data_IF_832807652935
#
_entry.id   IF_832807652935
#
_cell.length_a   1.000
_cell.length_b   1.000
_cell.length_c   1.000
_cell.angle_alpha   90.00
_cell.angle_beta   90.00
_cell.angle_gamma   90.00
#
_symmetry.space_group_name_H-M   'P 1'
#
loop_
_entity.id
_entity.type
_entity.pdbx_description
1 polymer ?
#
# COMPACT_ATOMS: atom_id res chain seq x y z
N UNK A 1 -3.95 -22.98 10.31
CA UNK A 1 -3.24 -22.27 10.03
C UNK A 1 -3.22 -21.91 8.41
N UNK A 2 -2.76 -23.09 8.10
CA UNK A 2 -2.88 -23.10 6.50
C UNK A 2 -4.36 -22.77 5.98
N UNK A 3 -5.17 -23.46 6.38
CA UNK A 3 -6.79 -22.55 5.78
C UNK A 3 -7.06 -21.30 6.19
N UNK A 4 -6.33 -20.83 7.03
CA UNK A 4 -6.46 -19.10 7.26
C UNK A 4 -5.70 -18.53 5.92
N UNK A 5 -4.18 -19.35 5.64
CA UNK A 5 -3.89 -18.39 4.85
C UNK A 5 -4.34 -18.50 3.51
N UNK A 6 -5.30 -19.59 3.42
CA UNK A 6 -5.50 -20.54 1.97
C UNK A 6 -7.05 -19.73 1.40
N UNK A 7 -7.81 -19.35 2.27
CA UNK A 7 -8.84 -18.83 2.40
C UNK A 7 -8.63 -16.97 2.47
N UNK A 8 -7.14 -16.56 3.35
CA UNK A 8 -7.11 -15.34 2.64
C UNK A 8 -6.81 -15.02 0.87
N UNK A 9 -5.59 -16.00 0.77
CA UNK A 9 -4.89 -16.30 -1.03
C UNK A 9 -6.19 -16.38 -1.68
N UNK A 10 -7.20 -16.94 -1.73
CA UNK A 10 -8.82 -16.75 -2.30
C UNK A 10 -9.36 -15.51 -2.67
N UNK A 11 -9.83 -15.07 -1.28
CA UNK A 11 -10.48 -13.85 -1.24
C UNK A 11 -9.61 -13.02 -1.76
N UNK A 12 -8.49 -12.63 -1.87
CA UNK A 12 -7.56 -12.22 -2.76
C UNK A 12 -7.02 -12.03 -4.24
N UNK A 13 -7.26 -13.51 -4.36
CA UNK A 13 -7.41 -13.99 -6.20
C UNK A 13 -8.38 -13.43 -6.44
N UNK A 14 -9.67 -13.13 -6.05
CA UNK A 14 -10.71 -12.59 -6.67
C UNK A 14 -10.90 -11.01 -6.33
N UNK A 15 -10.00 -10.20 -5.40
CA UNK A 15 -9.94 -9.07 -5.63
C UNK A 15 -9.00 -8.59 -6.85
N UNK A 16 -8.18 -9.26 -7.07
CA UNK A 16 -6.88 -9.01 -7.89
C UNK A 16 -8.08 -9.28 -9.66
N UNK A 17 -9.00 -10.32 -9.59
CA UNK A 17 -9.99 -10.54 -10.27
C UNK A 17 -10.68 -9.20 -10.59
N UNK A 18 -11.58 -8.45 -10.00
CA UNK A 18 -11.72 -7.33 -9.69
C UNK A 18 -11.11 -6.09 -10.35
N UNK A 19 -9.89 -6.08 -9.97
CA UNK A 19 -8.95 -5.04 -10.33
C UNK A 19 -8.38 -4.97 -11.34
N UNK A 20 -9.32 -6.02 -12.12
CA UNK A 20 -8.73 -6.04 -13.78
C UNK A 20 -6.96 -6.59 -13.89
N UNK A 21 -6.81 -7.58 -12.57
CA UNK A 21 -5.67 -8.01 -13.21
C UNK A 21 -5.65 -9.75 -13.06
N UNK A 22 -5.98 -10.40 -14.13
CA UNK A 22 -6.23 -11.69 -13.55
C UNK A 22 -4.90 -12.38 -14.10
N UNK A 23 -4.06 -12.18 -14.47
CA UNK A 23 -2.50 -12.61 -14.64
C UNK A 23 -2.42 -13.23 -13.38
N UNK A 24 -2.46 -12.28 -12.32
CA UNK A 24 -2.49 -12.18 -11.07
C UNK A 24 -3.20 -12.80 -10.13
N UNK A 25 -4.54 -13.07 -10.29
CA UNK A 25 -5.58 -13.40 -10.02
C UNK A 25 -5.14 -15.09 -10.27
N UNK A 26 -4.83 -15.56 -11.45
CA UNK A 26 -3.87 -16.69 -11.52
C UNK A 26 -2.64 -17.24 -11.34
N UNK A 27 -1.63 -16.44 -10.60
CA UNK A 27 -0.75 -16.61 -9.95
C UNK A 27 -0.65 -16.77 -8.46
N UNK A 28 -2.21 -16.73 -7.95
CA UNK A 28 -2.07 -16.17 -6.51
C UNK A 28 -3.00 -17.59 -6.14
N UNK A 29 -3.78 -17.62 -7.31
CA UNK A 29 -4.78 -19.27 -7.28
C UNK A 29 -3.57 -20.26 -7.49
N UNK A 30 -2.40 -20.23 -7.87
CA UNK A 30 -1.15 -21.04 -8.07
C UNK A 30 -0.62 -21.11 -6.48
N UNK A 31 -0.67 -20.38 -6.12
CA UNK A 31 0.20 -20.08 -4.59
C UNK A 31 -0.73 -20.60 -4.00
N UNK A 32 -2.42 -20.30 -4.06
CA UNK A 32 -3.16 -21.15 -2.88
C UNK A 32 -3.34 -22.62 -2.99
N UNK A 33 -3.10 -22.92 -4.14
CA UNK A 33 -3.07 -24.33 -4.60
C UNK A 33 -1.83 -25.03 -3.92
N UNK A 34 -0.87 -24.56 -3.93
CA UNK A 34 0.29 -24.72 -3.37
C UNK A 34 0.88 -24.90 -2.07
N UNK A 35 -0.40 -24.80 -1.34
CA UNK A 35 0.12 -24.67 -0.16
C UNK A 35 -0.90 -26.53 0.31
N UNK A 36 -1.60 -26.79 -0.57
CA UNK A 36 -2.09 -28.13 -0.84
C UNK A 36 -0.49 -29.47 -0.96
N UNK A 37 0.40 -28.73 -1.19
CA UNK A 37 1.78 -29.32 -1.74
C UNK A 37 2.77 -29.61 -0.72
N UNK A 38 3.80 -30.36 -0.65
CA UNK A 38 4.83 -30.48 0.41
C UNK A 38 5.78 -29.27 0.37
N UNK A 39 6.06 -28.76 1.77
CA UNK A 39 6.89 -26.96 1.57
C UNK A 39 8.01 -26.57 0.49
N UNK A 40 8.62 -27.43 0.50
CA UNK A 40 9.79 -27.59 -0.74
C UNK A 40 9.03 -27.22 -2.42
N UNK A 41 8.57 -27.80 -2.47
CA UNK A 41 7.57 -27.29 -3.69
C UNK A 41 6.83 -26.62 -3.88
N UNK A 42 6.41 -26.15 -2.28
CA UNK A 42 5.26 -25.04 -2.32
C UNK A 42 6.46 -23.58 -2.53
N UNK A 43 7.65 -23.36 -1.98
CA UNK A 43 8.75 -22.61 -2.13
C UNK A 43 9.68 -22.49 -3.52
N UNK A 44 9.57 -23.48 -3.81
CA UNK A 44 10.28 -23.63 -5.41
C UNK A 44 9.35 -23.12 -6.26
N UNK A 45 7.85 -23.06 -6.19
CA UNK A 45 6.62 -22.38 -6.75
C UNK A 45 6.70 -21.30 -6.57
N UNK A 46 6.55 -20.92 -5.26
CA UNK A 46 6.35 -19.33 -4.73
C UNK A 46 7.80 -18.69 -5.24
N UNK A 47 9.34 -19.04 -5.50
CA UNK A 47 10.22 -18.36 -5.96
C UNK A 47 10.41 -17.94 -7.12
N UNK A 48 9.52 -19.00 -7.69
CA UNK A 48 9.59 -19.16 -9.47
C UNK A 48 8.39 -18.11 -10.22
N UNK A 49 7.47 -18.32 -9.48
CA UNK A 49 6.62 -16.52 -9.61
C UNK A 49 7.22 -15.72 -9.00
N UNK A 50 7.73 -15.24 -7.94
CA UNK A 50 8.42 -13.79 -7.97
C UNK A 50 9.99 -13.55 -9.02
N UNK A 51 11.02 -14.24 -9.54
CA UNK A 51 11.86 -14.86 -9.30
C UNK A 51 11.67 -14.78 -11.61
N UNK A 52 10.77 -15.12 -12.22
CA UNK A 52 10.97 -15.45 -13.51
C UNK A 52 10.50 -14.00 -14.71
N UNK A 53 10.93 -13.87 -16.28
CA UNK A 53 10.03 -13.07 -16.86
C UNK A 53 8.95 -13.01 -16.91
N UNK A 54 7.97 -12.08 -17.01
CA UNK A 54 6.00 -12.42 -16.55
C UNK A 54 6.24 -12.11 -15.02
N UNK A 55 7.51 -11.69 -14.31
CA UNK A 55 7.38 -11.54 -12.83
C UNK A 55 6.06 -10.90 -12.25
N UNK A 56 5.98 -11.04 -10.77
CA UNK A 56 5.02 -9.96 -9.89
C UNK A 56 6.04 -8.49 -9.64
N UNK A 57 6.56 -8.09 -10.30
CA UNK A 57 7.34 -6.77 -10.53
C UNK A 57 6.46 -5.90 -11.67
N UNK A 58 6.27 -6.73 -12.72
CA UNK A 58 6.22 -6.17 -13.98
C UNK A 58 4.73 -5.54 -14.05
N UNK A 59 3.80 -5.08 -12.99
CA UNK A 59 2.81 -4.53 -12.64
C UNK A 59 2.48 -2.61 -13.13
N UNK A 60 2.17 -2.23 -13.72
CA UNK A 60 1.57 -0.80 -13.81
C UNK A 60 -0.04 -0.67 -12.94
N UNK A 61 0.39 -0.49 -11.60
CA UNK A 61 -1.03 -0.28 -11.56
C UNK A 61 -0.85 1.45 -11.34
N UNK A 62 -2.08 2.11 -11.49
CA UNK A 62 -1.81 3.47 -11.08
C UNK A 62 -2.11 3.94 -10.15
N UNK A 63 -3.67 3.50 -9.55
CA UNK A 63 -4.53 3.72 -8.48
C UNK A 63 -3.41 3.62 -7.06
N UNK A 64 -3.33 4.40 -5.96
CA UNK A 64 -2.40 4.05 -5.11
C UNK A 64 -2.55 2.77 -4.17
N UNK A 65 -4.43 2.94 -4.07
CA UNK A 65 -4.82 2.00 -3.08
C UNK A 65 -4.59 0.71 -3.18
N UNK A 66 -4.73 0.26 -4.67
CA UNK A 66 -4.63 -1.19 -5.19
C UNK A 66 -3.15 -1.38 -5.80
N UNK A 67 -2.28 -0.31 -5.94
CA UNK A 67 -0.63 -0.47 -6.05
C UNK A 67 -0.08 -1.04 -4.61
N UNK A 68 -0.72 -0.31 -3.42
CA UNK A 68 -0.89 -0.15 -1.91
C UNK A 68 -0.69 -2.01 -1.22
N UNK A 69 -2.38 -2.00 -1.55
CA UNK A 69 -2.54 -3.75 -1.24
C UNK A 69 -1.76 -4.60 -1.92
N UNK A 70 -1.57 -4.33 -3.34
CA UNK A 70 -0.71 -5.06 -3.53
C UNK A 70 0.76 -5.29 -2.97
N UNK A 71 1.25 -4.56 -2.64
CA UNK A 71 2.64 -4.83 -2.47
C UNK A 71 2.63 -5.22 -0.79
N UNK A 72 1.57 -4.81 0.03
CA UNK A 72 1.42 -5.51 1.32
C UNK A 72 1.07 -6.71 1.44
N UNK A 73 0.44 -7.16 0.22
CA UNK A 73 0.04 -8.78 0.49
C UNK A 73 1.60 -9.82 -0.16
N UNK A 74 2.36 -9.13 -0.79
CA UNK A 74 3.43 -9.98 -1.59
C UNK A 74 4.23 -10.22 0.42
N UNK A 75 4.29 -8.39 0.87
CA UNK A 75 5.03 -8.77 2.16
C UNK A 75 4.43 -10.03 3.18
N UNK A 76 3.10 -9.57 3.25
CA UNK A 76 2.38 -11.24 4.16
C UNK A 76 2.55 -12.78 3.52
N UNK A 77 2.73 -12.74 2.42
CA UNK A 77 3.39 -14.03 1.89
C UNK A 77 4.66 -14.32 2.06
N UNK A 78 5.37 -13.57 1.62
CA UNK A 78 6.77 -13.34 2.07
C UNK A 78 7.22 -13.48 3.40
N UNK A 79 6.47 -13.15 4.50
CA UNK A 79 6.37 -13.94 5.61
C UNK A 79 6.31 -14.67 6.26
N UNK A 80 4.78 -15.20 5.34
CA UNK A 80 4.51 -16.52 5.87
C UNK A 80 5.73 -17.79 5.58
N UNK A 81 5.92 -17.86 4.47
CA UNK A 81 7.31 -18.57 3.57
C UNK A 81 8.62 -18.30 4.65
N UNK A 82 8.81 -17.54 4.77
CA UNK A 82 10.33 -16.96 6.03
C UNK A 82 9.94 -17.59 7.19
N UNK A 83 8.75 -17.61 7.77
CA UNK A 83 8.09 -18.10 8.71
C UNK A 83 8.08 -19.67 9.04
N UNK A 84 7.73 -19.98 7.75
CA UNK A 84 7.91 -21.96 7.55
C UNK A 84 9.29 -22.61 7.69
N UNK A 85 9.71 -21.35 6.56
CA UNK A 85 11.49 -22.23 6.62
C UNK A 85 11.91 -21.43 8.10
N UNK A 86 12.03 -20.67 8.97
CA UNK A 86 12.64 -20.40 10.22
C UNK A 86 11.67 -21.20 11.53
N UNK A 87 10.59 -22.02 11.04
CA UNK A 87 9.76 -22.60 12.17
C UNK A 87 9.54 -21.45 12.51
N UNK A 88 9.25 -20.37 12.56
CA UNK A 88 8.07 -19.11 13.62
C UNK A 88 7.20 -19.08 13.76
N UNK A 89 6.38 -19.01 14.61
CA UNK A 89 5.35 -18.55 14.62
C UNK A 89 4.44 -17.26 13.52
N UNK A 90 4.03 -16.74 12.44
CA UNK A 90 3.57 -16.18 11.55
C UNK A 90 3.04 -15.14 12.12
N UNK A 91 2.13 -15.21 13.25
CA UNK A 91 1.15 -14.21 14.07
C UNK A 91 2.29 -13.26 14.80
N UNK A 92 3.19 -13.05 15.16
CA UNK A 92 4.62 -12.55 15.88
C UNK A 92 5.24 -11.89 15.15
N UNK A 93 5.36 -12.41 13.56
CA UNK A 93 6.08 -11.66 12.46
C UNK A 93 5.01 -10.51 11.86
N UNK A 94 3.39 -11.17 12.06
CA UNK A 94 2.62 -9.94 11.46
C UNK A 94 2.30 -8.64 12.18
N UNK A 95 2.96 -8.94 13.33
CA UNK A 95 2.67 -7.32 13.79
C UNK A 95 3.55 -6.27 14.04
N UNK A 96 4.82 -6.71 13.41
CA UNK A 96 5.50 -5.62 12.56
C UNK A 96 4.38 -5.00 11.42
N UNK A 97 3.39 -5.62 10.60
CA UNK A 97 2.59 -5.03 9.64
C UNK A 97 1.26 -4.05 10.69
N UNK A 98 1.19 -4.10 11.74
CA UNK A 98 0.45 -3.82 12.91
C UNK A 98 1.01 -2.38 13.00
N UNK A 99 1.93 -2.38 13.21
CA UNK A 99 2.79 -1.09 14.01
C UNK A 99 3.74 -0.44 12.87
N UNK A 100 3.10 -0.40 11.51
CA UNK A 100 3.23 -0.06 10.12
C UNK A 100 2.60 1.47 10.48
N UNK A 101 3.81 2.18 9.88
CA UNK A 101 3.39 3.88 10.52
C UNK A 101 2.29 4.56 9.43
N UNK A 102 1.89 5.84 9.66
CA UNK A 102 1.52 6.76 8.16
C UNK A 102 3.21 6.67 7.74
N UNK A 103 2.97 7.20 6.55
CA UNK A 103 4.24 7.54 5.25
C UNK A 103 4.27 8.99 5.29
N UNK A 104 5.86 9.42 5.29
CA UNK A 104 6.07 10.70 5.24
C UNK A 104 5.16 11.23 4.10
N UNK A 105 4.53 12.67 4.43
CA UNK A 105 4.28 13.17 3.47
C UNK A 105 5.35 14.04 2.79
N UNK A 106 5.32 13.68 1.44
CA UNK A 106 5.65 14.32 0.09
C UNK A 106 5.32 15.92 -0.25
N UNK A 107 6.67 16.85 0.61
CA UNK A 107 6.53 17.92 -0.26
C UNK A 107 7.29 18.65 -1.24
N UNK A 108 6.65 19.17 -2.16
CA UNK A 108 7.39 19.87 -3.72
C UNK A 108 7.91 21.03 -3.18
N UNK A 109 9.37 21.64 -2.86
CA UNK A 109 9.58 22.93 -2.39
C UNK A 109 10.15 22.71 -3.57
N UNK A 110 10.24 24.40 -4.12
CA UNK A 110 11.20 25.21 -4.92
C UNK A 110 11.84 25.80 -4.25
N UNK A 111 13.18 25.64 -5.20
CA UNK A 111 14.62 25.90 -4.51
C UNK A 111 15.11 27.72 -4.81
N UNK A 112 14.12 28.22 -5.37
CA UNK A 112 14.52 29.46 -5.93
C UNK A 112 13.65 30.30 -4.75
N UNK A 113 12.64 29.95 -4.35
CA UNK A 113 11.94 30.56 -2.77
C UNK A 113 11.29 30.10 -1.98
N UNK A 114 11.55 28.88 -1.96
CA UNK A 114 11.13 27.81 -0.55
C UNK A 114 10.00 27.96 -0.65
N UNK A 115 8.84 28.24 -1.76
CA UNK A 115 7.29 28.24 -1.85
C UNK A 115 7.64 26.63 -1.87
N UNK A 116 6.58 25.95 -0.54
CA UNK A 116 6.16 24.53 -0.42
C UNK A 116 4.59 24.80 -0.72
N UNK A 117 4.31 23.07 -1.31
CA UNK A 117 2.77 22.90 -1.49
C UNK A 117 3.41 21.09 -1.56
N UNK A 118 1.54 20.38 -1.44
CA UNK A 118 1.65 19.23 -1.68
C UNK A 118 0.58 18.76 -2.42
N UNK A 119 0.61 17.99 -2.98
CA UNK A 119 -0.87 17.57 -3.81
C UNK A 119 -2.06 16.22 -3.12
N UNK A 120 -3.26 16.55 -3.63
CA UNK A 120 -4.14 15.83 -2.81
C UNK A 120 -3.75 14.32 -2.57
N UNK A 121 -3.20 13.40 -3.55
CA UNK A 121 -2.27 12.40 -3.70
C UNK A 121 -1.22 12.12 -3.13
N UNK A 122 -0.19 13.19 -2.44
CA UNK A 122 0.72 12.84 -1.84
C UNK A 122 -0.13 12.77 -0.18
N UNK A 123 -1.02 13.71 -0.03
CA UNK A 123 -1.50 13.82 1.28
C UNK A 123 -2.15 12.35 1.47
N UNK A 124 -3.33 11.84 0.30
CA UNK A 124 -3.94 10.78 0.48
C UNK A 124 -3.16 9.30 1.00
N UNK A 125 -2.01 9.18 0.17
CA UNK A 125 -1.01 8.25 0.20
C UNK A 125 -0.14 8.41 1.73
N UNK A 126 -0.61 9.03 2.56
CA UNK A 126 0.26 9.34 3.75
C UNK A 126 -0.66 7.76 5.00
N UNK A 127 -1.92 7.89 4.53
CA UNK A 127 -2.69 6.91 5.25
C UNK A 127 -3.37 5.70 4.49
N UNK A 128 -2.89 5.41 3.16
CA UNK A 128 -3.35 4.38 2.45
C UNK A 128 -2.57 3.27 3.21
N UNK A 129 -1.47 2.82 3.34
CA UNK A 129 -0.47 1.86 4.13
C UNK A 129 -1.25 1.15 5.39
N UNK A 130 -1.78 2.08 6.09
CA UNK A 130 -2.13 2.15 7.50
C UNK A 130 -3.62 1.44 7.11
N UNK A 131 -4.39 1.83 6.47
CA UNK A 131 -6.03 1.57 6.51
C UNK A 131 -5.87 0.05 5.39
N UNK A 132 -4.77 -0.04 4.68
CA UNK A 132 -4.90 -1.46 3.40
C UNK A 132 -4.12 -2.59 4.98
N UNK A 133 -3.60 -2.19 5.39
CA UNK A 133 -2.48 -3.59 6.66
C UNK A 133 -3.93 -3.52 7.71
N UNK A 134 -4.50 -2.63 8.08
CA UNK A 134 -6.06 -2.61 8.86
C UNK A 134 -6.78 -4.03 8.14
N UNK A 135 -6.99 -3.57 6.98
CA UNK A 135 -8.09 -4.16 6.19
C UNK A 135 -7.46 -6.05 6.12
N UNK A 136 -6.27 -6.16 5.58
CA UNK A 136 -5.46 -7.37 5.66
C UNK A 136 -5.26 -8.31 6.77
N UNK A 137 -5.51 -7.59 8.12
CA UNK A 137 -4.95 -8.11 9.40
C UNK A 137 -7.07 -8.61 9.50
N UNK A 138 -7.51 -7.67 9.65
CA UNK A 138 -8.81 -8.17 9.68
C UNK A 138 -9.33 -9.37 9.13
N UNK A 139 -8.51 -9.56 7.70
CA UNK A 139 -9.01 -10.61 6.94
C UNK A 139 -8.45 -11.70 7.34
N UNK A 140 -7.34 -11.57 7.51
CA UNK A 140 -6.33 -12.91 8.23
C UNK A 140 -6.87 -13.42 9.62
N UNK A 141 -6.92 -12.45 10.72
CA UNK A 141 -7.17 -12.51 12.52
C UNK A 141 -8.96 -13.04 12.35
N UNK A 142 -10.32 -12.66 11.28
CA UNK A 142 -11.29 -12.52 11.54
C UNK A 142 -12.24 -13.48 10.34
N UNK A 143 -13.45 -13.54 10.81
CA UNK A 143 -13.89 -13.60 9.20
C UNK A 143 -15.54 -12.96 9.25
N UNK A 144 -15.08 -12.03 8.21
CA UNK A 144 -15.22 -10.24 8.33
C UNK A 144 -16.96 -10.92 7.70
N UNK A 145 -18.17 -10.43 8.03
CA UNK A 145 -19.59 -10.33 7.63
C UNK A 145 -19.16 -9.71 5.81
N UNK A 146 -18.37 -8.85 5.54
CA UNK A 146 -18.35 -8.31 4.33
C UNK A 146 -17.19 -8.80 3.48
N UNK A 147 -16.77 -8.94 2.33
CA UNK A 147 -15.61 -9.24 1.48
C UNK A 147 -15.07 -8.36 1.72
N UNK A 148 -13.61 -8.45 1.77
CA UNK A 148 -12.61 -7.93 1.14
C UNK A 148 -12.37 -6.50 0.33
N UNK A 149 -13.07 -7.48 -0.41
CA UNK A 149 -13.51 -6.07 -1.86
C UNK A 149 -14.58 -5.14 -1.38
N UNK A 150 -15.18 -5.34 -1.04
CA UNK A 150 -16.38 -4.99 -0.25
C UNK A 150 -16.19 -3.56 0.71
N UNK A 151 -15.03 -3.94 1.55
CA UNK A 151 -14.23 -2.86 2.38
C UNK A 151 -13.51 -2.17 2.08
N UNK A 152 -12.60 -2.57 0.74
CA UNK A 152 -11.62 -2.17 -0.03
C UNK A 152 -12.18 -0.62 -0.60
N UNK A 153 -13.28 -1.20 -1.61
CA UNK A 153 -13.81 -0.17 -2.47
C UNK A 153 -14.42 0.90 -1.54
N UNK A 154 -15.28 0.64 0.00
CA UNK A 154 -15.46 1.71 0.99
C UNK A 154 -14.53 2.22 1.40
N UNK A 155 -13.27 2.03 1.61
CA UNK A 155 -11.95 2.50 2.40
C UNK A 155 -11.29 3.40 1.20
N UNK A 156 -11.40 3.10 0.14
CA UNK A 156 -11.27 4.03 -1.21
C UNK A 156 -12.16 4.84 -1.41
N UNK A 157 -13.52 4.89 -1.68
CA UNK A 157 -14.13 5.99 -1.58
C UNK A 157 -14.03 6.79 -0.19
N UNK A 158 -13.94 6.57 1.05
CA UNK A 158 -14.14 7.42 1.48
C UNK A 158 -12.98 8.24 1.63
N UNK A 159 -11.69 8.01 1.48
CA UNK A 159 -10.70 9.00 0.65
C UNK A 159 -10.73 10.27 0.29
N UNK A 160 -12.14 10.49 -0.33
CA UNK A 160 -12.74 11.96 -0.51
C UNK A 160 -12.78 12.74 1.11
N UNK A 161 -13.49 11.97 1.94
CA UNK A 161 -13.60 12.37 3.07
C UNK A 161 -12.32 12.70 4.13
N UNK A 162 -11.51 11.73 3.75
CA UNK A 162 -10.19 11.79 4.73
C UNK A 162 -9.00 13.19 4.20
N UNK A 163 -9.91 13.00 2.52
CA UNK A 163 -8.32 14.39 2.40
C UNK A 163 -9.24 15.69 2.84
N UNK A 164 -10.25 15.94 3.38
CA UNK A 164 -10.83 16.89 4.14
C UNK A 164 -10.10 16.90 5.41
N UNK A 165 -9.91 16.21 6.02
CA UNK A 165 -9.79 15.93 7.24
C UNK A 165 -8.08 15.95 7.16
N UNK A 166 -7.49 15.77 6.27
CA UNK A 166 -5.92 15.90 5.94
C UNK A 166 -5.55 17.72 5.80
N UNK A 167 -6.18 17.53 4.80
CA UNK A 167 -5.87 19.64 4.27
C UNK A 167 -5.94 20.12 5.55
N UNK A 168 -7.07 19.65 6.87
CA UNK A 168 -6.69 21.08 7.67
C UNK A 168 -4.99 20.76 8.66
N UNK A 169 -4.69 20.00 8.35
CA UNK A 169 -3.24 20.08 9.25
C UNK A 169 -2.27 20.49 8.43
N UNK A 170 -2.29 21.09 7.23
CA UNK A 170 -1.26 21.92 6.43
C UNK A 170 -1.09 23.03 6.61
N UNK A 171 -0.02 23.63 6.71
CA UNK A 171 0.29 25.05 7.26
C UNK A 171 -0.20 25.70 6.26
N UNK A 172 -1.31 26.65 6.86
CA UNK A 172 -1.74 27.64 5.78
C UNK A 172 -0.82 28.27 5.16
N UNK A 173 0.83 28.54 4.92
CA UNK A 173 1.47 28.89 3.95
C UNK A 173 1.72 27.82 3.00
N UNK A 174 1.27 26.71 2.71
CA UNK A 174 1.53 25.87 2.01
C UNK A 174 0.05 25.58 1.25
N UNK A 175 0.80 25.48 -0.25
CA UNK A 175 -0.33 25.35 -1.16
C UNK A 175 -1.13 23.85 -1.62
N UNK A 176 -2.51 23.51 -1.55
CA UNK A 176 -2.67 22.58 -1.93
C UNK A 176 -3.21 21.75 -3.10
N UNK A 177 -2.18 21.20 -4.10
CA UNK A 177 -2.85 21.15 -5.35
C UNK A 177 -4.03 20.08 -5.48
N UNK A 178 -4.71 20.47 -6.36
CA UNK A 178 -6.13 19.25 -6.18
C UNK A 178 -5.96 18.88 -7.93
N UNK A 179 -4.94 19.02 -8.27
CA UNK A 179 -4.86 18.23 -10.19
C UNK A 179 -3.46 17.63 -10.18
N UNK A 180 -3.81 16.41 -10.81
CA UNK A 180 -2.50 15.96 -11.44
C UNK A 180 -1.12 16.76 -11.76
N UNK A 181 -0.18 17.16 -11.18
CA UNK A 181 0.61 17.65 -11.15
C UNK A 181 1.62 17.35 -12.37
N UNK A 182 1.22 17.00 -13.42
CA UNK A 182 1.85 16.05 -14.26
C UNK A 182 3.10 17.67 -15.01
N UNK A 183 2.90 18.59 -14.93
CA UNK A 183 3.59 19.84 -14.87
C UNK A 183 3.09 21.45 -14.09
N UNK A 184 3.59 21.71 -13.01
CA UNK A 184 3.57 23.05 -12.65
C UNK A 184 4.94 24.12 -11.90
N UNK A 185 4.82 25.22 -12.81
CA UNK A 185 5.59 26.21 -12.16
C UNK A 185 5.49 26.69 -10.66
N UNK A 186 6.42 26.95 -9.41
CA UNK A 186 6.08 27.51 -8.40
C UNK A 186 5.66 28.35 -8.75
N UNK A 187 3.77 28.67 -7.75
CA UNK A 187 3.27 29.80 -7.97
C UNK A 187 3.80 30.87 -7.63
N UNK A 188 4.93 31.04 -6.60
CA UNK A 188 5.06 32.32 -6.09
C UNK A 188 6.29 32.98 -6.65
N UNK A 189 6.74 32.12 -7.46
CA UNK A 189 8.43 32.53 -8.44
C UNK A 189 8.10 32.08 -10.20
N UNK A 190 6.87 31.49 -10.15
CA UNK A 190 7.32 30.63 -11.57
C UNK A 190 8.41 30.12 -12.38
N UNK A 191 8.58 29.43 -11.13
CA UNK A 191 10.36 28.75 -11.65
C UNK A 191 9.46 26.97 -11.64
N UNK A 192 10.51 26.20 -12.80
CA UNK A 192 10.37 24.66 -12.68
C UNK A 192 10.96 23.89 -11.88
N UNK A 193 12.36 24.86 -10.66
CA UNK A 193 13.18 23.86 -10.25
C UNK A 193 12.38 23.68 -8.61
N UNK A 194 12.10 22.53 -8.50
CA UNK A 194 11.41 21.80 -7.99
C UNK A 194 11.92 20.68 -7.02
N UNK A 195 12.22 20.73 -5.73
CA UNK A 195 12.77 19.30 -5.15
C UNK A 195 11.43 18.77 -3.94
N UNK A 196 12.12 17.42 -3.45
CA UNK A 196 11.19 16.46 -3.35
C UNK A 196 11.60 16.61 -2.03
N UNK A 197 11.28 17.07 -0.51
CA UNK A 197 11.29 17.09 0.83
C UNK A 197 10.54 16.18 1.87
N UNK A 198 10.62 15.46 2.50
CA UNK A 198 9.80 14.78 3.37
C UNK A 198 9.72 14.95 4.39
N UNK A 199 8.18 15.43 5.23
CA UNK A 199 8.12 15.94 6.47
C UNK A 199 7.09 14.60 7.10
N UNK A 200 7.18 14.66 8.14
CA UNK A 200 6.79 13.91 9.84
C UNK A 200 5.59 14.79 10.10
N UNK A 201 4.35 14.86 10.76
CA UNK A 201 3.39 15.53 11.61
C UNK A 201 3.83 14.41 12.94
N UNK A 202 3.82 15.75 13.84
CA UNK A 202 4.20 15.07 15.27
C UNK A 202 2.64 15.45 15.91
N UNK A 203 1.44 15.73 15.31
CA UNK A 203 0.59 16.13 15.86
C UNK A 203 -0.20 17.68 16.18
N UNK A 204 0.81 18.36 15.87
CA UNK A 204 0.81 19.95 15.72
C UNK A 204 1.15 21.06 14.87
N UNK A 205 2.33 20.43 14.64
CA UNK A 205 3.56 20.39 13.42
C UNK A 205 4.04 19.32 12.21
N UNK A 206 4.50 20.00 10.90
CA UNK A 206 4.75 19.51 9.91
C UNK A 206 6.38 19.69 10.16
N UNK A 207 7.42 18.80 10.75
CA UNK A 207 8.70 18.76 10.37
C UNK A 207 9.14 17.90 9.35
N UNK A 208 10.31 18.35 8.54
CA UNK A 208 11.23 18.07 8.13
C UNK A 208 11.79 17.00 8.47
N UNK A 209 12.23 15.89 7.66
CA UNK A 209 12.89 14.79 7.92
C UNK A 209 14.15 15.07 7.18
N UNK A 210 15.28 14.86 8.27
CA UNK A 210 16.72 14.81 7.49
C UNK A 210 17.52 13.75 7.41
#
# INVERSE_FOLDING_TARGET
MLDKLKLFLSTFSLLLEYEKQPQWAHHMHAVENMLDSDFDTAYDRYTSAYGGAGTLNDIHISDPWSLTLFWKLRTIINIHFQCLELKKDIFSELVEFEQDKLENLKVHCCTSCNARFVTERDLIQTQIPAKVNKLMLEEVNSHPTRTLYERFCVARKESVALLEELSVTIDESWSIIRSDPSYQPCDSCKQNTLKLQNFKFDGDVWSMLT
#
